data_IF_482444178348
#
_entry.id   IF_482444178348
#
_cell.length_a   1.000
_cell.length_b   1.000
_cell.length_c   1.000
_cell.angle_alpha   90.00
_cell.angle_beta   90.00
_cell.angle_gamma   90.00
#
_symmetry.space_group_name_H-M   'P 1'
#
loop_
_entity.id
_entity.type
_entity.pdbx_description
1 polymer ?
#
# COMPACT_ATOMS: atom_id res chain seq x y z
N UNK A 1 0.32 -9.88 11.92
CA UNK A 1 -0.21 -8.14 11.42
C UNK A 1 0.26 -7.02 11.90
N UNK A 2 1.00 -5.99 11.58
CA UNK A 2 1.35 -4.75 11.64
C UNK A 2 0.63 -3.96 12.43
N UNK A 3 1.00 -3.22 13.36
CA UNK A 3 0.33 -2.06 14.52
C UNK A 3 -0.48 -1.66 13.82
N UNK A 4 -1.59 -0.87 14.73
CA UNK A 4 -2.36 0.55 13.62
C UNK A 4 -1.45 1.09 13.17
N UNK A 5 -0.47 2.21 14.18
CA UNK A 5 -0.26 3.27 13.90
C UNK A 5 1.36 3.20 13.23
N UNK A 6 1.88 1.49 12.80
CA UNK A 6 2.49 1.81 11.47
C UNK A 6 1.61 1.71 10.52
N UNK A 7 0.59 0.94 10.10
CA UNK A 7 -0.46 0.84 9.56
C UNK A 7 -0.59 2.15 8.96
N UNK A 8 -1.07 3.02 9.79
CA UNK A 8 -1.27 4.55 9.12
C UNK A 8 0.10 5.41 8.69
N UNK A 9 0.90 4.92 9.49
CA UNK A 9 2.42 5.61 9.02
C UNK A 9 2.91 5.09 7.43
N UNK A 10 2.44 3.82 7.12
CA UNK A 10 2.45 3.72 5.30
C UNK A 10 1.52 4.64 4.76
N UNK A 11 0.00 4.38 5.29
CA UNK A 11 -0.40 5.64 4.48
C UNK A 11 0.11 7.23 4.39
N UNK A 12 0.76 7.50 5.45
CA UNK A 12 1.01 8.64 5.07
C UNK A 12 2.97 8.61 4.22
N UNK A 13 3.04 7.69 4.30
CA UNK A 13 4.28 7.21 3.31
C UNK A 13 3.97 7.03 1.96
N UNK A 14 3.25 6.90 1.61
CA UNK A 14 2.53 6.75 0.16
C UNK A 14 1.78 7.98 -0.26
N UNK A 15 1.34 8.48 1.05
CA UNK A 15 0.16 9.65 0.11
C UNK A 15 1.60 10.68 -0.30
N UNK A 16 2.62 10.97 0.29
CA UNK A 16 3.68 12.08 0.64
C UNK A 16 4.61 11.40 -0.98
N UNK A 17 4.31 9.74 -1.38
CA UNK A 17 5.45 9.57 -2.62
C UNK A 17 4.82 9.78 -3.90
N UNK A 18 3.38 9.73 -3.64
CA UNK A 18 2.20 9.62 -4.54
C UNK A 18 2.22 11.40 -4.88
N UNK A 19 2.18 12.19 -4.14
CA UNK A 19 2.07 13.75 -4.50
C UNK A 19 3.39 13.81 -4.61
N UNK A 20 4.70 13.78 -4.28
CA UNK A 20 5.92 14.36 -5.01
C UNK A 20 6.16 13.87 -6.00
N UNK A 21 5.51 13.07 -6.61
CA UNK A 21 6.03 12.37 -7.57
C UNK A 21 4.81 12.77 -8.72
N UNK A 22 3.83 13.19 -8.70
CA UNK A 22 2.20 13.94 -9.39
C UNK A 22 1.70 12.34 -10.04
N UNK A 23 1.99 11.54 -8.90
CA UNK A 23 1.75 9.55 -9.41
C UNK A 23 0.07 9.73 -9.54
N UNK A 24 -0.84 9.54 -10.63
CA UNK A 24 -1.99 9.51 -10.92
C UNK A 24 -2.33 8.02 -10.34
N UNK A 25 -1.37 7.25 -10.19
CA UNK A 25 -1.70 6.01 -9.98
C UNK A 25 -0.33 5.08 -9.79
N UNK A 26 -0.72 4.38 -8.37
CA UNK A 26 0.98 3.14 -7.91
C UNK A 26 0.85 1.80 -8.03
N UNK A 27 1.25 0.73 -8.06
CA UNK A 27 1.06 -0.51 -7.65
C UNK A 27 1.80 -0.93 -6.79
N UNK A 28 1.74 -2.13 -5.93
CA UNK A 28 1.93 -2.51 -4.68
C UNK A 28 3.97 -2.51 -5.24
N UNK A 29 4.38 -3.35 -6.49
CA UNK A 29 5.45 -3.05 -6.62
C UNK A 29 6.44 -1.40 -7.00
N UNK A 30 5.10 -0.50 -7.03
CA UNK A 30 6.33 0.86 -7.66
C UNK A 30 6.32 1.16 -6.38
N UNK A 31 5.88 0.99 -4.93
CA UNK A 31 6.20 1.65 -4.10
C UNK A 31 7.12 1.03 -2.80
N UNK A 32 7.37 -0.30 -3.24
CA UNK A 32 8.06 -1.28 -2.48
C UNK A 32 9.49 -0.47 -2.31
N UNK A 33 10.36 -0.21 -3.59
CA UNK A 33 11.68 0.51 -2.93
C UNK A 33 11.51 1.86 -1.86
N UNK A 34 10.90 2.59 -1.96
CA UNK A 34 10.30 3.77 -0.93
C UNK A 34 10.25 2.92 0.63
N UNK A 35 9.19 2.06 0.58
CA UNK A 35 8.77 1.43 1.86
C UNK A 35 10.35 0.48 2.34
N UNK A 36 11.06 0.10 1.50
CA UNK A 36 12.18 -0.77 1.86
C UNK A 36 13.12 0.64 2.19
N UNK A 37 13.37 1.33 1.57
CA UNK A 37 14.48 2.67 1.83
C UNK A 37 13.48 3.15 3.11
N UNK A 38 12.29 3.07 3.89
CA UNK A 38 12.15 3.65 4.90
C UNK A 38 12.11 2.99 5.83
N UNK A 39 12.68 1.62 5.58
CA UNK A 39 12.87 0.19 6.96
C UNK A 39 11.52 -0.21 7.39
N UNK A 40 10.46 -0.09 6.55
CA UNK A 40 8.80 -0.47 6.86
C UNK A 40 9.24 -2.44 5.97
N UNK A 41 9.37 -2.42 5.12
CA UNK A 41 9.67 -3.76 4.71
C UNK A 41 11.60 -4.29 4.74
N UNK A 42 11.76 -5.22 5.00
CA UNK A 42 13.04 -6.10 4.68
C UNK A 42 13.35 -5.59 3.35
N UNK A 43 12.59 -6.32 2.43
CA UNK A 43 12.83 -6.71 0.80
C UNK A 43 11.27 -7.04 0.13
N UNK A 44 11.61 -6.88 -0.87
CA UNK A 44 10.51 -7.22 -1.86
C UNK A 44 11.12 -8.42 -2.46
N UNK A 45 10.02 -9.91 -2.11
CA UNK A 45 9.97 -10.87 -2.24
C UNK A 45 9.39 -11.48 -3.96
N UNK A 46 8.89 -10.53 -4.59
CA UNK A 46 7.91 -10.90 -5.88
C UNK A 46 7.20 -9.16 -5.66
N UNK A 47 7.31 -8.51 -6.56
CA UNK A 47 6.73 -7.40 -6.80
C UNK A 47 5.71 -7.12 -6.29
N UNK A 48 6.37 -6.48 -5.10
CA UNK A 48 5.09 -5.80 -4.13
C UNK A 48 4.57 -6.93 -2.80
N UNK A 49 5.21 -8.45 -3.07
CA UNK A 49 4.09 -9.48 -2.60
C UNK A 49 3.99 -9.25 -0.68
N UNK A 50 4.86 -8.29 -0.11
CA UNK A 50 4.94 -8.01 1.13
C UNK A 50 3.69 -6.70 1.49
N UNK A 51 3.86 -5.76 0.46
CA UNK A 51 2.30 -4.57 0.26
C UNK A 51 1.25 -5.67 0.17
N UNK A 52 1.11 -6.36 -0.78
CA UNK A 52 -0.24 -6.98 -1.00
C UNK A 52 -0.80 -7.81 -0.20
N UNK A 53 0.41 -8.44 1.05
CA UNK A 53 0.22 -9.82 2.33
C UNK A 53 -0.84 -8.60 3.04
N UNK A 54 -0.14 -7.47 3.50
CA UNK A 54 -0.66 -6.39 4.27
C UNK A 54 -2.04 -6.02 3.62
N UNK A 55 -2.39 -5.68 2.82
CA UNK A 55 -3.31 -5.05 2.39
C UNK A 55 -4.51 -6.31 2.20
N UNK A 56 -4.26 -7.46 2.10
CA UNK A 56 -5.19 -8.65 2.12
C UNK A 56 -5.58 -8.63 3.75
N UNK A 57 -4.61 -8.56 4.24
CA UNK A 57 -4.70 -8.55 6.08
C UNK A 57 -5.94 -7.52 6.22
N UNK A 58 -5.30 -6.49 6.03
CA UNK A 58 -6.57 -5.48 6.56
C UNK A 58 -7.78 -5.81 5.55
N UNK A 59 -8.05 -5.53 4.75
CA UNK A 59 -9.22 -6.06 4.15
C UNK A 59 -10.17 -7.12 5.03
N UNK A 60 -9.62 -8.51 4.81
CA UNK A 60 -10.58 -9.30 5.90
C UNK A 60 -10.41 -9.23 6.98
N UNK A 61 -9.70 -8.00 7.81
CA UNK A 61 -9.90 -7.51 9.05
C UNK A 61 -10.84 -6.00 9.10
N UNK A 62 -11.53 -5.70 8.04
CA UNK A 62 -12.41 -4.36 7.74
C UNK A 62 -11.77 -3.34 8.43
N UNK A 63 -10.12 -3.34 8.02
CA UNK A 63 -9.20 -2.20 8.38
C UNK A 63 -8.51 -1.60 6.93
N UNK A 64 -8.88 -1.87 6.05
CA UNK A 64 -8.40 -1.47 4.80
C UNK A 64 -8.67 0.05 4.72
N UNK A 65 -9.90 1.03 5.30
CA UNK A 65 -10.00 2.11 5.55
C UNK A 65 -8.50 2.91 6.32
N UNK A 66 -7.93 2.34 7.03
CA UNK A 66 -6.41 3.19 8.01
C UNK A 66 -5.31 3.28 6.21
N UNK A 67 -5.25 2.84 5.85
CA UNK A 67 -4.78 3.13 4.12
C UNK A 67 -5.66 3.72 3.23
N UNK A 68 -6.32 4.79 3.39
CA UNK A 68 -7.21 5.75 2.44
C UNK A 68 -6.96 5.60 0.88
N UNK A 69 -5.92 5.81 0.36
CA UNK A 69 -4.89 5.63 -1.23
C UNK A 69 -5.31 4.42 -1.53
N UNK A 70 -5.47 2.89 -0.95
CA UNK A 70 -5.48 1.59 -1.79
C UNK A 70 -6.57 1.23 -1.25
N UNK A 71 -7.04 0.72 -3.18
CA UNK A 71 -8.08 0.36 -3.47
C UNK A 71 -7.67 -0.82 -4.00
N UNK A 72 -8.77 -1.90 -4.59
CA UNK A 72 -8.38 -3.14 -5.03
C UNK A 72 -9.73 -3.51 -6.41
N UNK A 73 -9.18 -3.87 -7.71
CA UNK A 73 -9.97 -4.40 -8.01
C UNK A 73 -10.06 -5.89 -8.36
N UNK A 74 -11.37 -6.74 -8.27
CA UNK A 74 -10.94 -8.10 -8.11
C UNK A 74 -11.40 -8.91 -9.23
N UNK A 75 -10.81 -9.47 -9.69
CA UNK A 75 -10.68 -10.33 -10.98
C UNK A 75 -10.08 -11.86 -10.53
N UNK A 76 -11.65 -12.83 -10.81
CA UNK A 76 -11.79 -14.26 -10.19
C UNK A 76 -11.24 -14.31 -8.77
N UNK A 77 -10.27 -14.95 -8.40
CA UNK A 77 -9.39 -15.30 -7.48
C UNK A 77 -8.59 -13.89 -7.17
N UNK A 78 -8.21 -12.99 -8.06
CA UNK A 78 -6.91 -12.14 -7.79
C UNK A 78 -7.45 -10.61 -7.62
N UNK A 79 -6.89 -10.17 -6.29
CA UNK A 79 -7.02 -8.76 -5.98
C UNK A 79 -5.46 -7.91 -7.03
N UNK A 80 -6.40 -7.10 -7.60
CA UNK A 80 -4.84 -6.21 -8.12
C UNK A 80 -5.33 -5.06 -7.53
N UNK A 81 -4.19 -4.68 -6.75
CA UNK A 81 -4.18 -3.85 -5.70
C UNK A 81 -3.71 -2.28 -6.46
N UNK A 82 -4.17 -0.82 -6.50
CA UNK A 82 -3.73 0.14 -6.85
C UNK A 82 -3.66 1.63 -5.60
N UNK A 83 -2.91 2.33 -6.00
CA UNK A 83 -2.94 3.24 -4.97
C UNK A 83 -2.68 4.73 -5.20
N UNK A 84 -3.77 5.51 -5.03
CA UNK A 84 -4.51 6.74 -5.71
C UNK A 84 -4.17 8.17 -4.45
N UNK A 85 -3.33 9.08 -5.02
CA UNK A 85 -3.28 10.33 -3.86
C UNK A 85 -4.85 10.47 -3.57
N UNK A 86 -5.23 11.34 -2.49
CA UNK A 86 -5.95 11.73 -1.94
C UNK A 86 -6.33 13.19 -2.36
N UNK A 87 -7.17 13.74 -2.74
CA UNK A 87 -7.82 15.13 -3.14
C UNK A 87 -8.20 15.21 -1.90
N UNK A 88 -7.08 16.14 -1.31
CA UNK A 88 -7.08 16.63 -0.05
C UNK A 88 -7.86 18.35 0.07
#
# INVERSE_FOLDING_TARGET
MKAVEEVVKIGYVIQKYLEENNLKEAKPKDLMPLLIKKGIFKQDHREGLPLRELLKQLERAGKLYLIPQASFEQKNQNKYWFFNALEL
#
